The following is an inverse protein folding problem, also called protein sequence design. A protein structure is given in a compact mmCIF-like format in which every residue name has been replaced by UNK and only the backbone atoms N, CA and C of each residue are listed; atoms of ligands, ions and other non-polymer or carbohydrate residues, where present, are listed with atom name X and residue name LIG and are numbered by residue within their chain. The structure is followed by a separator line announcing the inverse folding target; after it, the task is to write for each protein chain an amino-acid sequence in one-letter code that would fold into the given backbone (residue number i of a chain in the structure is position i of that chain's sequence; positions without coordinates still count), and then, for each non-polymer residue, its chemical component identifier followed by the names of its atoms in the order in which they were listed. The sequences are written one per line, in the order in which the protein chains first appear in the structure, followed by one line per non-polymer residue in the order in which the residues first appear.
data_IF_861569193578
#
_entry.id   IF_861569193578
#
_cell.length_a   1.000
_cell.length_b   1.000
_cell.length_c   1.000
_cell.angle_alpha   90.00
_cell.angle_beta   90.00
_cell.angle_gamma   90.00
#
_symmetry.space_group_name_H-M   'P 1'
#
loop_
_entity.id
_entity.type
_entity.pdbx_description
1 polymer ?
#
# COMPACT_ATOMS: atom_id res chain seq x y z
N UNK A 1 14.07 37.08 2.84
CA UNK A 1 14.42 35.85 2.58
C UNK A 1 14.19 34.99 4.22
N UNK A 2 13.64 34.43 4.36
CA UNK A 2 12.64 33.99 4.97
C UNK A 2 13.23 32.17 5.94
N UNK A 3 14.28 32.25 6.50
CA UNK A 3 15.01 31.44 7.39
C UNK A 3 13.96 30.29 7.62
N UNK A 4 13.97 29.46 6.84
CA UNK A 4 12.89 28.13 7.75
C UNK A 4 13.99 27.71 8.72
N UNK A 5 13.87 28.05 10.04
CA UNK A 5 14.49 27.25 11.30
C UNK A 5 13.66 26.20 11.38
N UNK A 6 13.80 24.49 11.15
CA UNK A 6 13.19 23.62 11.22
C UNK A 6 13.10 23.60 12.83
N UNK A 7 11.63 23.38 13.08
CA UNK A 7 11.14 23.41 14.63
C UNK A 7 12.12 22.45 15.18
N UNK A 8 12.43 22.45 16.50
CA UNK A 8 13.66 21.55 17.72
C UNK A 8 12.64 20.69 17.65
N UNK A 9 11.69 20.27 17.30
CA UNK A 9 10.22 19.21 17.70
C UNK A 9 10.49 18.44 16.37
N UNK A 10 12.10 18.23 15.64
CA UNK A 10 12.26 17.40 14.74
C UNK A 10 12.59 15.73 15.01
N UNK A 11 12.88 15.82 16.31
CA UNK A 11 13.21 14.25 17.15
C UNK A 11 11.89 13.17 16.55
N UNK A 12 10.45 13.42 16.47
CA UNK A 12 9.68 12.35 16.25
C UNK A 12 10.33 12.26 14.30
N UNK A 13 9.98 13.16 13.56
CA UNK A 13 10.50 12.84 12.50
C UNK A 13 11.58 12.68 11.96
N UNK A 14 12.75 12.15 12.76
CA UNK A 14 14.24 12.19 12.66
C UNK A 14 14.13 10.21 13.25
N UNK A 15 13.00 10.48 14.31
CA UNK A 15 12.91 8.98 15.19
C UNK A 15 12.36 7.75 14.23
N UNK A 16 11.23 8.54 13.34
CA UNK A 16 10.49 7.97 12.71
C UNK A 16 11.16 7.41 11.33
N UNK A 17 12.10 8.31 10.89
CA UNK A 17 12.91 7.86 9.57
C UNK A 17 14.24 6.99 9.82
N UNK A 18 14.85 6.82 11.23
CA UNK A 18 15.68 6.13 11.85
C UNK A 18 15.11 4.95 12.14
N UNK A 19 14.33 4.48 12.92
CA UNK A 19 13.56 3.81 13.70
C UNK A 19 12.71 2.86 12.63
N UNK A 20 12.16 3.59 11.84
CA UNK A 20 11.17 2.56 10.47
C UNK A 20 9.74 3.58 10.99
N UNK A 21 9.00 4.81 11.10
CA UNK A 21 7.88 4.39 11.44
C UNK A 21 7.09 3.79 11.03
N UNK A 22 6.05 2.70 11.22
CA UNK A 22 5.32 1.85 10.53
C UNK A 22 3.92 2.91 9.64
N UNK A 23 3.92 3.85 9.93
CA UNK A 23 2.89 4.82 9.50
C UNK A 23 2.61 5.09 7.98
N UNK A 24 3.83 4.94 6.83
CA UNK A 24 3.96 5.01 5.83
C UNK A 24 3.43 3.89 5.07
N UNK A 25 2.31 4.70 4.39
CA UNK A 25 1.02 3.49 3.52
C UNK A 25 2.16 3.40 2.64
N UNK A 26 2.35 1.66 2.28
CA UNK A 26 3.18 1.33 1.43
C UNK A 26 2.73 2.39 0.04
N UNK A 27 4.09 2.64 -0.52
CA UNK A 27 3.77 3.55 -1.93
C UNK A 27 3.51 2.63 -3.15
N UNK A 28 2.48 3.21 -3.75
CA UNK A 28 1.70 2.52 -4.58
C UNK A 28 2.52 2.39 -5.73
N UNK A 29 3.39 1.58 -6.01
CA UNK A 29 4.17 0.92 -6.70
C UNK A 29 5.96 0.81 -6.75
N UNK A 30 6.44 0.60 -4.92
CA UNK A 30 7.12 0.39 -4.39
C UNK A 30 7.43 -1.30 -4.94
N UNK A 31 6.99 -1.93 -5.06
CA UNK A 31 7.22 -3.72 -5.93
C UNK A 31 7.44 -3.53 -7.38
N UNK A 32 8.12 -4.20 -7.67
CA UNK A 32 8.64 -4.18 -9.52
C UNK A 32 7.38 -5.03 -10.19
N UNK A 33 7.48 -4.36 -11.25
CA UNK A 33 6.39 -4.33 -12.38
C UNK A 33 5.90 -5.89 -12.43
N UNK A 34 6.94 -7.11 -12.34
CA UNK A 34 6.78 -8.14 -12.70
C UNK A 34 5.95 -8.72 -11.09
N UNK A 35 6.38 -8.46 -10.09
CA UNK A 35 5.58 -8.70 -8.81
C UNK A 35 3.92 -8.10 -9.09
N UNK A 36 4.24 -6.76 -9.13
CA UNK A 36 2.81 -6.42 -9.47
C UNK A 36 1.97 -6.85 -10.72
N UNK A 37 1.92 -7.77 -11.83
CA UNK A 37 1.68 -8.28 -12.42
C UNK A 37 1.17 -9.06 -11.62
N UNK A 38 1.68 -10.60 -11.06
CA UNK A 38 1.44 -11.20 -10.25
C UNK A 38 0.35 -10.73 -9.52
N UNK A 39 0.63 -9.95 -8.59
CA UNK A 39 -0.50 -9.65 -7.63
C UNK A 39 -1.85 -9.71 -8.17
N UNK A 40 -2.03 -8.40 -9.16
CA UNK A 40 -2.81 -8.13 -9.75
C UNK A 40 -3.73 -9.12 -10.45
N UNK A 41 -2.96 -10.27 -10.87
CA UNK A 41 -3.52 -11.63 -12.24
C UNK A 41 -4.47 -12.24 -10.62
N UNK A 42 -3.30 -12.71 -9.55
CA UNK A 42 -4.16 -13.14 -7.80
C UNK A 42 -5.52 -12.44 -7.87
N UNK A 43 -5.31 -11.41 -7.29
CA UNK A 43 -6.31 -10.66 -7.05
C UNK A 43 -7.58 -10.67 -8.15
N UNK A 44 -6.85 -10.18 -9.18
CA UNK A 44 -8.61 -10.23 -10.48
C UNK A 44 -9.05 -11.76 -10.66
N UNK A 45 -7.91 -12.25 -10.43
CA UNK A 45 -8.69 -13.98 -10.82
C UNK A 45 -9.56 -14.45 -9.66
N UNK A 46 -8.94 -14.23 -8.67
CA UNK A 46 -9.93 -14.32 -7.40
C UNK A 46 -11.08 -13.53 -7.03
N UNK A 47 -11.13 -12.20 -7.62
CA UNK A 47 -12.22 -11.65 -7.27
C UNK A 47 -13.61 -12.02 -8.58
N UNK A 48 -12.41 -12.78 -9.89
CA UNK A 48 -13.75 -13.30 -10.43
C UNK A 48 -14.35 -14.67 -10.46
N UNK A 49 -13.08 -15.39 -9.63
CA UNK A 49 -13.90 -16.62 -8.85
C UNK A 49 -14.98 -16.49 -8.16
N UNK A 50 -14.80 -15.22 -6.86
CA UNK A 50 -15.74 -14.91 -5.91
C UNK A 50 -17.04 -14.19 -6.60
N UNK A 51 -16.92 -13.63 -7.54
CA UNK A 51 -18.61 -13.08 -8.51
C UNK A 51 -18.89 -14.34 -9.04
N UNK A 52 -18.32 -15.35 -9.27
CA UNK A 52 -18.97 -16.52 -10.14
C UNK A 52 -19.36 -17.09 -9.28
N UNK A 53 -18.96 -17.68 -7.97
CA UNK A 53 -19.37 -18.05 -6.92
C UNK A 53 -20.60 -17.43 -6.62
N UNK A 54 -20.80 -16.13 -5.78
CA UNK A 54 -21.65 -15.43 -5.96
C UNK A 54 -23.14 -15.38 -6.67
N UNK A 55 -22.60 -15.00 -7.83
CA UNK A 55 -23.70 -15.24 -9.58
C UNK A 55 -24.88 -16.96 -9.21
N UNK A 56 -23.85 -18.22 -9.44
CA UNK A 56 -24.37 -19.40 -9.64
C UNK A 56 -24.96 -19.90 -8.17
N UNK A 57 -24.50 -19.49 -7.23
CA UNK A 57 -24.54 -19.88 -5.87
C UNK A 57 -26.09 -18.64 -5.23
N UNK A 58 -26.38 -18.26 -6.34
CA UNK A 58 -27.59 -17.29 -5.69
C UNK A 58 -29.14 -18.03 -6.94
N UNK A 59 -28.30 -18.45 -8.04
CA UNK A 59 -29.38 -19.00 -9.01
C UNK A 59 -29.31 -20.57 -8.58
N UNK A 60 -28.34 -21.42 -7.56
CA UNK A 60 -28.53 -22.71 -7.59
C UNK A 60 -29.94 -22.60 -6.36
#
# INVERSE_FOLDING_TARGET
MTNRKQPFNDVIDHMSKIEGAPMNKPEMGSLPLGIRIIGYTIIGFTGLLTLFALIFGLFD
#
